data_IF_060869033033
#
_entry.id   IF_060869033033
#
_cell.length_a   1.000
_cell.length_b   1.000
_cell.length_c   1.000
_cell.angle_alpha   90.00
_cell.angle_beta   90.00
_cell.angle_gamma   90.00
#
_symmetry.space_group_name_H-M   'P 1'
#
loop_
_entity.id
_entity.type
_entity.pdbx_description
1 polymer ?
#
# COMPACT_ATOMS: atom_id res chain seq x y z
N UNK A 1 11.47 7.22 -4.47
CA UNK A 1 10.80 5.71 -4.38
C UNK A 1 11.97 5.09 -3.75
N UNK A 2 11.89 3.58 -3.16
CA UNK A 2 12.67 2.66 -2.92
C UNK A 2 13.90 2.52 -4.28
N UNK A 3 15.17 1.71 -3.43
CA UNK A 3 15.72 1.27 -4.68
C UNK A 3 15.69 0.04 -5.37
N UNK A 4 14.76 -0.50 -4.73
CA UNK A 4 14.14 -2.02 -4.98
C UNK A 4 13.12 -2.00 -5.80
N UNK A 5 12.02 -0.72 -5.90
CA UNK A 5 11.22 -0.48 -6.86
C UNK A 5 11.54 -0.04 -8.63
N UNK A 6 12.98 0.62 -8.43
CA UNK A 6 13.54 0.36 -9.89
C UNK A 6 14.10 -0.95 -10.34
N UNK A 7 14.00 -1.72 -9.65
CA UNK A 7 14.28 -3.17 -9.95
C UNK A 7 13.56 -3.85 -10.88
N UNK A 8 12.28 -3.97 -9.95
CA UNK A 8 11.01 -4.49 -10.70
C UNK A 8 10.30 -3.73 -12.08
N UNK A 9 10.85 -2.05 -11.83
CA UNK A 9 10.33 -1.71 -13.61
C UNK A 9 11.07 -2.35 -14.61
N UNK A 10 12.24 -2.27 -13.95
CA UNK A 10 13.55 -3.02 -14.68
C UNK A 10 12.99 -4.53 -15.82
N UNK A 11 12.81 -5.19 -14.64
CA UNK A 11 12.54 -6.45 -14.79
C UNK A 11 11.20 -6.97 -15.71
N UNK A 12 10.42 -6.21 -14.91
CA UNK A 12 9.15 -6.65 -15.53
C UNK A 12 7.96 -5.91 -16.64
N UNK A 13 9.00 -4.58 -16.88
CA UNK A 13 8.51 -3.58 -17.74
C UNK A 13 7.38 -2.92 -17.83
N UNK A 14 6.77 -2.39 -16.10
CA UNK A 14 6.30 -2.14 -15.31
C UNK A 14 6.39 -0.33 -15.22
N UNK A 15 5.45 0.50 -14.76
CA UNK A 15 5.51 1.95 -14.32
C UNK A 15 4.89 1.53 -13.21
N UNK A 16 5.66 1.87 -11.78
CA UNK A 16 5.01 1.62 -10.73
C UNK A 16 4.74 3.29 -10.44
N UNK A 17 3.76 3.73 -9.37
CA UNK A 17 4.10 4.94 -8.81
C UNK A 17 3.91 5.01 -7.34
N UNK A 18 4.36 6.32 -6.84
CA UNK A 18 4.35 6.30 -5.35
C UNK A 18 3.59 5.60 -4.41
N UNK A 19 2.59 4.62 -4.56
CA UNK A 19 1.40 4.07 -3.73
C UNK A 19 2.29 2.62 -3.91
N UNK A 20 2.69 2.04 -4.67
CA UNK A 20 3.18 1.19 -4.76
C UNK A 20 4.59 0.74 -3.53
N UNK A 21 4.73 1.79 -2.98
CA UNK A 21 5.83 1.78 -1.83
C UNK A 21 4.79 1.90 -0.69
N UNK A 22 4.51 1.42 -0.01
CA UNK A 22 3.95 1.52 1.57
C UNK A 22 5.36 1.04 2.71
N UNK A 23 5.10 1.96 3.38
CA UNK A 23 6.15 1.98 4.95
C UNK A 23 5.29 2.28 5.61
N UNK A 24 5.56 1.97 6.86
CA UNK A 24 5.12 2.07 8.34
C UNK A 24 4.71 3.55 8.85
N UNK A 25 5.48 4.69 8.54
CA UNK A 25 5.05 5.99 8.43
C UNK A 25 3.73 6.48 7.49
N UNK A 26 3.72 6.12 6.28
CA UNK A 26 2.47 6.31 5.30
C UNK A 26 1.60 5.51 5.79
N UNK A 27 1.59 4.26 6.39
CA UNK A 27 0.05 3.89 7.10
C UNK A 27 -0.11 4.27 8.46
N UNK A 28 0.95 4.71 8.87
CA UNK A 28 0.29 5.61 10.43
C UNK A 28 0.01 6.52 10.45
N UNK A 29 0.43 7.46 9.37
CA UNK A 29 -0.14 8.88 9.34
C UNK A 29 -1.91 8.88 8.35
N UNK A 30 -1.66 7.90 7.19
CA UNK A 30 -3.24 7.85 6.68
C UNK A 30 -4.34 7.07 8.22
N UNK A 31 -3.89 6.65 9.00
CA UNK A 31 -4.55 5.91 9.99
C UNK A 31 -5.41 7.48 10.99
N UNK A 32 -3.89 8.06 11.36
CA UNK A 32 -4.20 9.62 12.61
C UNK A 32 -5.06 10.38 11.41
N UNK A 33 -4.79 10.53 10.09
CA UNK A 33 -5.74 11.39 9.73
C UNK A 33 -6.90 10.97 9.36
N UNK A 34 -7.11 9.63 9.34
CA UNK A 34 -8.73 8.91 9.32
C UNK A 34 -8.91 9.13 10.74
N UNK A 35 -8.49 9.05 11.93
CA UNK A 35 -8.90 8.87 13.60
C UNK A 35 -9.35 10.65 13.62
N UNK A 36 -8.32 11.50 13.33
CA UNK A 36 -8.30 13.03 13.47
C UNK A 36 -9.89 13.85 12.64
N UNK A 37 -10.05 13.08 11.32
CA UNK A 37 -11.51 13.04 11.19
C UNK A 37 -12.95 12.96 11.61
N UNK A 38 -12.24 11.72 12.31
CA UNK A 38 -13.69 10.78 13.13
C UNK A 38 -14.25 9.82 12.26
N UNK A 39 -13.29 9.24 11.25
CA UNK A 39 -13.95 7.95 10.25
C UNK A 39 -14.00 7.09 11.69
N UNK A 40 -13.12 6.86 12.26
CA UNK A 40 -13.28 5.76 13.60
C UNK A 40 -14.81 5.87 14.29
N UNK A 41 -15.49 7.03 14.72
CA UNK A 41 -17.00 7.50 15.01
C UNK A 41 -16.42 7.56 16.66
N UNK A 42 -14.95 7.62 17.09
CA UNK A 42 -14.56 8.28 18.37
C UNK A 42 -14.23 6.90 18.99
N UNK A 43 -13.86 5.78 18.27
CA UNK A 43 -13.48 4.06 19.39
C UNK A 43 -12.11 4.50 19.24
N UNK A 44 -11.48 4.06 20.11
CA UNK A 44 -10.31 4.00 20.14
C UNK A 44 -9.42 3.49 18.95
N UNK A 45 -8.32 4.21 18.54
CA UNK A 45 -8.00 2.99 17.38
C UNK A 45 -6.62 2.28 18.06
N UNK A 46 -6.02 1.21 17.37
CA UNK A 46 -5.01 0.47 17.68
C UNK A 46 -4.45 -0.41 16.93
N UNK A 47 -3.40 -0.95 16.60
CA UNK A 47 -2.67 -1.64 15.79
C UNK A 47 -3.66 -2.74 15.07
N UNK A 48 -3.98 -3.68 15.75
CA UNK A 48 -5.28 -4.91 15.60
C UNK A 48 -6.38 -4.26 15.84
N UNK A 49 -7.69 -3.75 15.19
CA UNK A 49 -7.34 -3.90 13.50
C UNK A 49 -7.04 -3.12 12.68
N UNK A 50 -7.01 -1.79 13.19
CA UNK A 50 -7.22 -0.49 12.46
C UNK A 50 -5.42 -0.35 11.53
N UNK A 51 -4.72 -0.69 12.08
CA UNK A 51 -3.17 -0.63 11.10
C UNK A 51 -3.58 -1.47 10.29
N UNK A 52 -3.68 -2.89 10.73
CA UNK A 52 -3.82 -4.19 9.45
C UNK A 52 -4.78 -3.87 8.51
N UNK A 53 -5.83 -3.62 8.98
CA UNK A 53 -6.81 -3.15 8.19
C UNK A 53 -6.41 -2.06 7.02
N UNK A 54 -5.89 -1.08 7.28
CA UNK A 54 -4.96 -0.44 6.48
C UNK A 54 -4.09 -1.12 5.70
N UNK A 55 -3.50 -1.64 6.07
CA UNK A 55 -2.17 -1.91 5.03
C UNK A 55 -3.40 -2.90 4.40
N UNK A 56 -4.16 -4.28 4.58
CA UNK A 56 -4.59 -4.88 3.17
C UNK A 56 -5.49 -3.75 2.68
N UNK A 57 -6.26 -2.79 2.70
CA UNK A 57 -7.19 -1.92 2.16
C UNK A 57 -6.14 -1.26 0.81
N UNK A 58 -4.92 -0.77 1.47
CA UNK A 58 -3.47 -0.29 0.31
C UNK A 58 -3.63 -1.21 -0.46
N UNK A 59 -3.11 -2.45 0.56
CA UNK A 59 -2.52 -3.62 -1.10
C UNK A 59 -4.02 -3.56 -2.21
N UNK A 60 -5.25 -3.86 -1.55
CA UNK A 60 -6.34 -4.22 -2.45
C UNK A 60 -7.08 -2.85 -3.32
N UNK A 61 -6.41 -1.45 -2.82
CA UNK A 61 -6.26 -0.69 -3.91
C UNK A 61 -5.58 -0.57 -5.40
N UNK A 62 -4.14 -0.46 -4.41
CA UNK A 62 -3.26 -0.32 -5.46
C UNK A 62 -3.21 -2.15 -6.23
N UNK A 63 -3.31 -2.89 -6.22
CA UNK A 63 -3.61 -4.08 -6.87
C UNK A 63 -4.48 -4.02 -8.11
N UNK A 64 -5.48 -3.16 -7.75
CA UNK A 64 -6.63 -2.83 -9.29
C UNK A 64 -6.33 -1.49 -9.72
N UNK A 65 -4.86 -1.06 -9.70
CA UNK A 65 -4.59 0.17 -10.77
C UNK A 65 -3.48 -0.92 -11.38
N UNK A 66 -3.51 -0.42 -13.10
CA UNK A 66 -2.92 -1.18 -13.89
C UNK A 66 -1.45 -0.04 -13.48
N UNK A 67 -0.49 -1.26 -14.32
CA UNK A 67 0.97 -0.40 -14.46
C UNK A 67 1.71 -0.62 -15.60
N UNK A 68 0.73 -1.51 -16.49
CA UNK A 68 1.67 -1.86 -17.58
C UNK A 68 1.29 -1.12 -18.82
N UNK A 69 0.20 -0.61 -18.70
CA UNK A 69 -0.80 0.39 -19.69
C UNK A 69 -2.06 0.13 -19.86
N UNK A 70 -2.28 -1.50 -19.59
CA UNK A 70 -3.22 -2.24 -20.17
C UNK A 70 -4.62 -1.60 -19.00
N UNK A 71 -5.52 -2.13 -19.76
CA UNK A 71 -6.70 -1.79 -19.40
C UNK A 71 -7.20 -2.74 -18.34
N UNK A 72 -7.57 -2.57 -17.04
CA UNK A 72 -7.95 -3.50 -16.02
C UNK A 72 -7.26 -3.95 -15.07
N UNK A 73 -7.49 -4.22 -13.95
CA UNK A 73 -6.52 -4.88 -12.92
C UNK A 73 -5.52 -5.93 -13.32
N UNK A 74 -4.54 -6.29 -12.77
CA UNK A 74 -3.83 -7.50 -12.96
C UNK A 74 -4.55 -8.88 -12.46
N UNK A 75 -3.76 -9.70 -13.05
CA UNK A 75 -4.24 -11.17 -12.38
C UNK A 75 -3.15 -11.48 -11.18
N UNK A 76 -2.48 -11.24 -10.95
CA UNK A 76 -1.42 -11.54 -9.81
C UNK A 76 -0.90 -9.80 -9.32
N UNK A 77 -0.50 -9.87 -7.97
CA UNK A 77 -0.28 -8.98 -7.50
C UNK A 77 0.70 -9.67 -6.25
N UNK A 78 2.66 -9.07 -6.99
CA UNK A 78 3.77 -9.60 -6.10
C UNK A 78 3.40 -8.84 -4.63
N UNK A 79 4.19 -9.18 -3.46
CA UNK A 79 4.05 -8.34 -2.37
C UNK A 79 5.25 -8.35 -1.87
N UNK A 80 6.46 -7.87 -1.94
CA UNK A 80 7.65 -8.04 -1.20
C UNK A 80 7.20 -7.68 0.41
N UNK A 81 7.75 -7.96 1.30
CA UNK A 81 7.99 -7.41 2.26
C UNK A 81 9.34 -7.43 3.05
N UNK A 82 9.59 -6.27 2.63
CA UNK A 82 11.72 -6.02 3.03
C UNK A 82 11.85 -6.58 4.39
N UNK A 83 12.90 -6.27 4.77
CA UNK A 83 14.06 -6.09 5.96
C UNK A 83 14.18 -7.86 6.28
N UNK A 84 14.08 -7.83 7.28
CA UNK A 84 14.46 -9.40 8.25
C UNK A 84 12.85 -9.90 8.92
N UNK A 85 13.21 -11.20 9.33
CA UNK A 85 12.09 -11.54 10.55
C UNK A 85 12.74 -12.35 11.79
#
# INVERSE_FOLDING_TARGET
VDLDLGNYERFLDVTLTRDNNITTGKIYQSVIDKERRGDYLGKTVQVIPHITDAIQDWIKRVAKIPVDGKEGPADVCVIELGGTV
#
